data_IF_698039432925
#
_entry.id   IF_698039432925
#
_cell.length_a   1.000
_cell.length_b   1.000
_cell.length_c   1.000
_cell.angle_alpha   90.00
_cell.angle_beta   90.00
_cell.angle_gamma   90.00
#
_symmetry.space_group_name_H-M   'P 1'
#
loop_
_entity.id
_entity.type
_entity.pdbx_description
1 polymer ?
#
# COMPACT_ATOMS: atom_id res chain seq x y z
N UNK A 1 22.43 -6.50 -2.70
CA UNK A 1 23.14 -6.45 -1.73
C UNK A 1 22.28 -6.64 -0.62
N UNK A 2 21.18 -6.19 -0.04
CA UNK A 2 20.07 -6.43 0.83
C UNK A 2 19.11 -7.83 1.25
N UNK A 3 19.25 -8.38 -0.19
CA UNK A 3 19.13 -9.62 -0.32
C UNK A 3 19.74 -10.69 -0.12
N UNK A 4 21.21 -10.65 0.18
CA UNK A 4 22.49 -11.41 0.60
C UNK A 4 22.40 -11.72 1.75
N UNK A 5 22.22 -9.99 2.79
CA UNK A 5 22.43 -10.14 3.60
C UNK A 5 21.35 -11.14 4.70
N UNK A 6 20.41 -9.91 4.18
CA UNK A 6 18.51 -11.22 4.80
C UNK A 6 19.09 -12.65 4.99
N UNK A 7 19.31 -12.93 4.06
CA UNK A 7 19.74 -14.34 3.94
C UNK A 7 20.60 -15.17 4.48
N UNK A 8 21.93 -14.48 4.68
CA UNK A 8 23.16 -14.85 5.39
C UNK A 8 22.18 -15.02 7.36
N UNK A 9 21.70 -13.69 7.94
CA UNK A 9 21.10 -13.31 8.79
C UNK A 9 20.18 -14.24 9.57
N UNK A 10 19.53 -14.35 8.69
CA UNK A 10 18.39 -15.89 8.42
C UNK A 10 18.88 -17.19 8.61
N UNK A 11 20.26 -17.53 8.03
CA UNK A 11 20.75 -18.80 8.27
C UNK A 11 21.45 -18.75 9.67
N UNK A 12 22.18 -17.79 10.37
CA UNK A 12 22.93 -17.57 11.44
C UNK A 12 22.36 -17.87 12.65
N UNK A 13 21.34 -17.49 12.16
CA UNK A 13 19.87 -17.48 13.41
C UNK A 13 19.31 -19.13 13.26
N UNK A 14 19.18 -19.53 12.09
CA UNK A 14 19.00 -21.31 12.22
C UNK A 14 20.09 -22.26 12.82
N UNK A 15 20.68 -21.51 12.81
CA UNK A 15 22.24 -22.09 12.65
C UNK A 15 22.30 -22.25 14.86
N UNK A 16 21.60 -21.06 14.64
CA UNK A 16 21.78 -20.80 16.31
C UNK A 16 20.77 -21.13 17.26
N UNK A 17 19.95 -22.17 16.33
CA UNK A 17 18.68 -22.67 16.72
C UNK A 17 17.39 -21.89 17.34
N UNK A 18 17.51 -20.66 16.43
CA UNK A 18 16.59 -19.88 16.51
C UNK A 18 15.20 -20.24 15.34
N UNK A 19 14.08 -20.00 16.06
CA UNK A 19 12.31 -20.60 15.03
C UNK A 19 12.04 -19.32 14.91
N UNK A 20 12.17 -18.72 13.58
CA UNK A 20 11.43 -17.42 12.65
C UNK A 20 10.10 -17.95 12.52
N UNK A 21 8.94 -17.71 13.45
CA UNK A 21 7.75 -17.94 13.24
C UNK A 21 6.79 -16.92 12.35
N UNK A 22 7.22 -15.58 12.43
CA UNK A 22 7.13 -14.26 12.12
C UNK A 22 7.41 -13.41 11.31
N UNK A 23 7.80 -12.77 9.98
CA UNK A 23 8.60 -11.72 9.86
C UNK A 23 7.77 -10.49 9.26
N UNK A 24 7.23 -9.38 9.64
CA UNK A 24 7.39 -8.26 9.20
C UNK A 24 8.31 -7.49 8.34
N UNK A 25 8.29 -7.99 7.50
CA UNK A 25 8.71 -6.61 6.14
C UNK A 25 8.47 -5.67 5.30
N UNK A 26 8.89 -4.97 4.90
CA UNK A 26 8.52 -3.52 4.15
C UNK A 26 8.15 -3.61 2.64
N UNK A 27 8.17 -2.83 2.20
CA UNK A 27 7.50 -3.31 0.01
C UNK A 27 8.61 -4.37 -0.56
N UNK A 28 10.00 -4.22 0.34
CA UNK A 28 11.01 -5.30 -0.47
C UNK A 28 10.16 -6.94 -0.75
N UNK A 29 11.09 -7.36 -1.28
CA UNK A 29 10.70 -8.73 -1.38
C UNK A 29 11.61 -9.55 -1.08
N UNK A 30 13.16 -9.12 -0.91
CA UNK A 30 14.29 -9.58 0.09
C UNK A 30 14.34 -10.36 1.53
N UNK A 31 13.39 -10.00 1.85
CA UNK A 31 13.38 -10.61 3.50
C UNK A 31 12.50 -11.99 3.19
N UNK A 32 11.65 -11.50 1.96
CA UNK A 32 10.09 -12.83 1.28
C UNK A 32 11.24 -14.10 1.06
N UNK A 33 12.01 -13.66 0.46
CA UNK A 33 12.80 -14.82 -0.58
C UNK A 33 13.97 -15.57 1.03
N UNK A 34 14.52 -14.87 1.50
CA UNK A 34 15.36 -15.47 2.64
C UNK A 34 14.80 -16.05 3.71
N UNK A 35 13.51 -15.91 4.41
CA UNK A 35 12.55 -16.34 5.31
C UNK A 35 11.77 -17.44 4.69
N UNK A 36 11.53 -17.37 3.39
CA UNK A 36 10.87 -18.80 2.45
C UNK A 36 12.22 -19.66 2.67
N UNK A 37 13.25 -18.97 2.49
CA UNK A 37 13.69 -20.38 1.96
C UNK A 37 14.76 -21.14 3.24
N UNK A 38 14.82 -20.49 4.55
CA UNK A 38 15.41 -20.98 5.71
C UNK A 38 14.39 -21.02 6.49
N UNK A 39 13.27 -20.65 6.40
CA UNK A 39 12.24 -20.85 7.72
C UNK A 39 10.75 -21.18 6.57
N UNK A 40 10.96 -22.57 6.07
CA UNK A 40 9.37 -22.90 5.22
C UNK A 40 7.89 -22.72 6.13
N UNK A 41 8.00 -22.62 7.47
CA UNK A 41 7.05 -22.19 8.20
C UNK A 41 6.73 -20.96 8.99
N UNK A 42 7.51 -20.24 8.50
CA UNK A 42 7.98 -18.98 8.58
C UNK A 42 6.54 -18.38 7.84
N UNK A 43 5.44 -17.33 8.86
CA UNK A 43 4.73 -16.47 8.14
C UNK A 43 5.34 -15.28 8.06
N UNK A 44 5.10 -14.58 6.33
CA UNK A 44 5.51 -13.21 6.12
C UNK A 44 4.40 -12.58 5.68
N UNK A 45 4.66 -10.88 6.25
CA UNK A 45 3.44 -9.91 6.24
C UNK A 45 4.11 -8.89 6.05
N UNK A 46 3.73 -7.91 5.43
CA UNK A 46 4.12 -6.70 5.92
C UNK A 46 3.64 -5.36 6.56
N UNK A 47 4.65 -4.91 7.24
CA UNK A 47 4.46 -3.69 7.67
C UNK A 47 3.86 -2.97 7.97
N UNK A 48 2.90 -3.11 9.17
CA UNK A 48 1.83 -1.54 8.91
C UNK A 48 1.87 -0.24 8.30
N UNK A 49 3.45 0.31 9.04
CA UNK A 49 3.92 1.18 8.84
C UNK A 49 4.83 1.92 7.13
N UNK A 50 5.14 1.00 6.94
CA UNK A 50 5.12 0.82 5.48
C UNK A 50 4.00 0.76 4.75
N UNK A 51 3.22 -0.03 5.05
CA UNK A 51 1.83 -0.20 4.06
C UNK A 51 1.23 1.36 3.88
N UNK A 52 1.04 1.82 5.12
CA UNK A 52 0.75 3.19 4.93
C UNK A 52 1.44 4.49 4.91
N UNK A 53 2.33 4.68 4.63
CA UNK A 53 3.62 5.37 3.69
C UNK A 53 3.39 5.11 2.44
N UNK A 54 3.41 3.51 1.72
CA UNK A 54 3.39 3.31 0.60
C UNK A 54 2.09 3.68 -0.40
N UNK A 55 0.76 3.84 1.01
CA UNK A 55 -0.65 4.31 0.55
C UNK A 55 -0.32 6.16 0.29
N UNK A 56 -0.19 6.44 0.81
CA UNK A 56 0.30 8.21 1.35
C UNK A 56 1.07 8.44 0.11
N UNK A 57 2.23 7.77 -0.52
CA UNK A 57 3.02 8.16 -1.35
C UNK A 57 2.25 8.02 -2.83
N UNK A 58 1.91 6.49 -2.76
CA UNK A 58 0.52 6.89 -4.39
C UNK A 58 -0.49 7.83 -4.17
N UNK A 59 -1.13 7.91 -3.45
CA UNK A 59 -1.87 9.33 -3.21
C UNK A 59 -1.18 10.40 -3.92
N UNK A 60 0.00 11.19 -2.98
CA UNK A 60 1.08 11.62 -3.66
C UNK A 60 1.17 11.77 -5.13
N UNK A 61 1.61 11.02 -5.43
CA UNK A 61 2.04 10.61 -7.13
C UNK A 61 0.64 10.70 -7.77
N UNK A 62 -0.76 10.58 -7.35
CA UNK A 62 -2.01 10.45 -8.13
C UNK A 62 -2.21 11.98 -7.95
N UNK A 63 -2.18 12.66 -7.21
CA UNK A 63 -2.34 14.05 -7.14
C UNK A 63 -1.74 14.99 -7.59
N UNK A 64 -0.84 14.72 -8.39
CA UNK A 64 0.15 15.30 -9.52
C UNK A 64 -0.43 14.67 -11.05
N UNK A 65 -1.22 14.02 -10.80
CA UNK A 65 -1.64 13.59 -12.14
C UNK A 65 -3.07 13.65 -12.86
N UNK A 66 -2.89 14.38 -13.91
CA UNK A 66 -3.92 15.26 -14.78
C UNK A 66 -5.02 13.64 -15.15
N UNK A 67 -4.75 12.81 -15.44
CA UNK A 67 -5.37 11.58 -15.69
C UNK A 67 -4.37 10.14 -15.35
N UNK A 68 -4.52 9.00 -15.20
CA UNK A 68 -3.87 8.03 -15.15
C UNK A 68 -3.36 7.34 -16.20
N UNK A 69 -2.06 7.03 -16.16
CA UNK A 69 -1.17 6.43 -17.76
C UNK A 69 -2.23 5.43 -17.66
N UNK A 70 -1.62 4.73 -19.04
CA UNK A 70 -1.92 3.87 -19.76
C UNK A 70 -1.89 2.48 -19.19
N UNK A 71 -0.67 2.51 -18.39
CA UNK A 71 -0.30 1.29 -17.60
C UNK A 71 -1.31 0.86 -16.68
N UNK A 72 -1.32 2.15 -16.01
CA UNK A 72 -2.25 1.85 -13.79
C UNK A 72 -3.39 1.91 -14.95
N UNK A 73 -4.10 2.16 -15.89
CA UNK A 73 -5.53 1.62 -16.67
C UNK A 73 -5.62 0.20 -16.74
N UNK A 74 -4.59 0.11 -17.97
CA UNK A 74 -4.47 -1.90 -17.78
C UNK A 74 -4.51 -2.47 -17.02
N UNK A 75 -3.91 -2.12 -15.52
CA UNK A 75 -3.62 -2.91 -14.59
C UNK A 75 -4.41 -3.21 -13.82
N UNK A 76 -5.52 -2.01 -13.95
CA UNK A 76 -6.56 -1.78 -12.92
C UNK A 76 -7.94 -2.01 -13.73
N UNK A 77 -8.32 -1.86 -14.82
CA UNK A 77 -9.50 -1.25 -15.27
C UNK A 77 -10.37 -3.05 -15.32
N UNK A 78 -10.03 -3.74 -14.92
CA UNK A 78 -10.63 -5.12 -14.88
C UNK A 78 -11.52 -4.96 -13.52
N UNK A 79 -10.63 -4.47 -12.86
CA UNK A 79 -11.31 -4.34 -11.65
C UNK A 79 -12.05 -3.24 -10.67
N UNK A 80 -11.55 -2.48 -11.66
CA UNK A 80 -12.08 -0.95 -11.23
C UNK A 80 -11.99 0.04 -12.51
N UNK A 81 -12.74 -0.14 -13.15
CA UNK A 81 -13.49 0.69 -14.43
C UNK A 81 -13.75 2.01 -14.40
N UNK A 82 -13.80 2.57 -13.33
CA UNK A 82 -13.54 4.02 -13.03
C UNK A 82 -12.00 4.58 -13.08
N UNK A 83 -11.09 3.98 -13.07
CA UNK A 83 -10.15 4.26 -13.24
C UNK A 83 -9.59 5.06 -14.57
N UNK A 84 -10.79 4.16 -15.74
CA UNK A 84 -10.58 4.72 -17.12
C UNK A 84 -10.82 6.28 -17.98
N UNK A 85 -12.06 6.56 -17.04
CA UNK A 85 -12.28 7.85 -17.21
C UNK A 85 -12.00 8.87 -15.73
N UNK A 86 -11.10 8.22 -14.93
CA UNK A 86 -10.52 9.22 -13.95
C UNK A 86 -9.87 10.28 -14.01
N UNK A 87 -10.26 11.52 -13.83
CA UNK A 87 -9.11 13.06 -14.29
C UNK A 87 -9.49 13.81 -12.74
N UNK A 88 -8.46 14.67 -13.19
CA UNK A 88 -8.96 16.00 -12.17
C UNK A 88 -10.08 16.84 -12.43
N UNK A 89 -10.55 16.90 -11.53
CA UNK A 89 -11.48 17.62 -11.89
C UNK A 89 -11.68 19.42 -11.92
N UNK A 90 -9.95 20.05 -11.76
CA UNK A 90 -10.41 21.25 -11.45
C UNK A 90 -10.07 21.88 -12.88
N UNK A 91 -10.71 22.89 -12.79
CA UNK A 91 -10.79 23.99 -14.67
C UNK A 91 -9.55 24.26 -15.20
N UNK A 92 -8.04 24.31 -14.26
CA UNK A 92 -6.95 24.18 -15.05
C UNK A 92 -6.31 23.48 -14.23
N UNK A 93 -5.65 22.43 -14.87
CA UNK A 93 -4.78 21.50 -13.87
C UNK A 93 -3.37 22.02 -13.28
N UNK A 94 -2.71 21.92 -12.32
CA UNK A 94 -1.92 22.30 -12.03
C UNK A 94 -1.00 21.33 -11.13
N UNK A 95 0.18 20.44 -11.07
CA UNK A 95 0.90 20.03 -9.88
C UNK A 95 0.10 20.02 -8.62
N UNK A 96 -1.01 19.99 -8.10
CA UNK A 96 -1.53 19.49 -7.23
C UNK A 96 -2.60 20.28 -7.02
N UNK A 97 -3.60 20.07 -7.99
CA UNK A 97 -4.72 20.89 -8.06
C UNK A 97 -5.61 20.29 -6.89
N UNK A 98 -6.41 21.05 -6.82
CA UNK A 98 -7.41 20.31 -5.11
C UNK A 98 -8.14 19.67 -5.12
N UNK A 99 -7.69 18.72 -6.27
CA UNK A 99 -8.80 17.10 -5.41
C UNK A 99 -8.51 16.22 -4.31
N UNK A 100 -7.18 16.47 -4.01
CA UNK A 100 -6.37 15.66 -2.99
C UNK A 100 -5.43 16.57 -2.41
N UNK A 101 -6.04 17.32 -1.58
CA UNK A 101 -5.24 18.79 -1.27
C UNK A 101 -4.31 18.04 0.34
N UNK A 102 -3.72 18.83 0.91
CA UNK A 102 -2.43 18.09 2.19
C UNK A 102 -3.39 17.76 3.09
N UNK A 103 -4.84 18.03 3.37
CA UNK A 103 -6.01 18.07 4.32
C UNK A 103 -6.35 16.94 4.02
N UNK A 104 -6.92 16.28 2.97
CA UNK A 104 -7.12 15.17 2.58
C UNK A 104 -6.05 13.76 2.22
N UNK A 105 -4.53 14.17 2.12
CA UNK A 105 -3.99 13.13 2.14
C UNK A 105 -3.45 13.22 3.43
N UNK A 106 -3.73 13.82 4.54
CA UNK A 106 -3.44 13.48 6.14
C UNK A 106 -4.44 12.86 6.36
N UNK A 107 -5.63 12.91 5.81
CA UNK A 107 -7.05 12.35 6.31
C UNK A 107 -7.15 11.04 5.95
N UNK A 108 -6.74 11.28 4.96
CA UNK A 108 -6.60 9.38 4.01
C UNK A 108 -5.44 8.67 4.56
N UNK A 109 -4.18 9.30 5.20
CA UNK A 109 -3.15 8.10 5.95
C UNK A 109 -3.77 8.12 7.30
N UNK A 110 -4.28 8.62 8.18
CA UNK A 110 -5.02 8.16 9.39
C UNK A 110 -6.17 7.19 9.43
N UNK A 111 -7.17 7.53 7.79
CA UNK A 111 -8.16 6.82 7.70
C UNK A 111 -7.49 5.35 7.56
N UNK A 112 -6.56 4.95 6.95
CA UNK A 112 -5.84 4.13 6.35
C UNK A 112 -5.73 3.39 7.85
N UNK A 113 -4.48 3.47 8.34
CA UNK A 113 -3.82 3.38 9.86
C UNK A 113 -5.18 2.63 10.86
N UNK A 114 -6.30 3.39 10.84
CA UNK A 114 -7.16 3.14 11.60
C UNK A 114 -8.09 1.99 11.01
N UNK A 115 -7.94 2.07 9.72
CA UNK A 115 -8.31 0.39 9.40
C UNK A 115 -7.40 -0.94 9.09
N UNK A 116 -6.07 -0.98 9.51
CA UNK A 116 -4.71 -1.38 9.46
C UNK A 116 -4.96 -1.79 11.09
N UNK A 117 -5.47 -1.24 11.95
CA UNK A 117 -5.83 -1.54 13.54
C UNK A 117 -7.07 -2.27 13.67
N UNK A 118 -8.23 -1.62 13.08
CA UNK A 118 -9.18 -2.21 13.21
C UNK A 118 -9.66 -3.41 13.02
N UNK A 119 -9.49 -4.07 11.55
CA UNK A 119 -9.62 -5.02 10.75
C UNK A 119 -8.80 -6.51 10.92
N UNK A 120 -9.79 -7.37 11.46
CA UNK A 120 -8.83 -8.35 11.55
C UNK A 120 -8.68 -9.64 10.40
N UNK A 121 -9.63 -9.27 9.10
CA UNK A 121 -9.17 -9.92 7.81
C UNK A 121 -8.78 -8.80 6.45
N UNK A 122 -8.10 -8.94 5.75
CA UNK A 122 -8.06 -8.56 4.53
C UNK A 122 -9.02 -8.00 3.65
N UNK A 123 -10.08 -8.81 3.66
CA UNK A 123 -11.21 -8.47 2.88
C UNK A 123 -11.90 -7.62 3.35
N UNK A 124 -11.83 -7.42 4.47
CA UNK A 124 -12.40 -6.33 6.00
C UNK A 124 -11.78 -4.89 5.62
N UNK A 125 -10.69 -5.16 5.81
CA UNK A 125 -9.38 -3.84 5.49
C UNK A 125 -9.70 -3.19 3.60
N UNK A 126 -9.74 -4.02 2.63
CA UNK A 126 -9.66 -3.65 1.57
C UNK A 126 -11.26 -3.48 1.15
N UNK A 127 -12.60 -3.91 2.01
CA UNK A 127 -13.86 -3.04 1.56
C UNK A 127 -13.53 -1.71 2.52
N UNK A 128 -13.27 -1.73 3.82
CA UNK A 128 -12.96 -0.78 4.60
C UNK A 128 -12.62 0.28 3.83
N UNK A 129 -11.38 0.19 3.10
CA UNK A 129 -10.37 1.46 2.48
C UNK A 129 -11.38 1.97 0.76
N UNK A 130 -12.33 0.58 0.53
CA UNK A 130 -13.07 1.40 -0.82
C UNK A 130 -14.38 1.75 -0.36
N UNK A 131 -15.13 1.68 0.72
CA UNK A 131 -16.05 2.36 1.44
C UNK A 131 -15.22 4.34 1.67
N UNK A 132 -14.19 4.08 1.89
CA UNK A 132 -13.66 5.22 2.83
C UNK A 132 -13.49 6.46 1.39
N UNK A 133 -12.95 5.76 0.56
CA UNK A 133 -13.13 6.07 -0.99
C UNK A 133 -13.75 6.47 -1.46
N UNK A 134 -15.78 6.15 -1.39
CA UNK A 134 -16.93 6.29 -1.56
C UNK A 134 -17.23 7.72 -1.14
N UNK A 135 -16.48 7.63 0.63
CA UNK A 135 -17.33 8.90 1.64
C UNK A 135 -16.75 10.06 1.40
N UNK A 136 -14.93 10.08 0.80
CA UNK A 136 -14.46 11.15 0.32
C UNK A 136 -14.91 11.67 -0.80
N UNK A 137 -15.87 11.21 -1.74
CA UNK A 137 -16.43 11.23 -3.24
C UNK A 137 -17.62 11.80 -2.88
N UNK A 138 -18.66 11.26 -1.97
CA UNK A 138 -19.63 11.71 -1.69
C UNK A 138 -20.31 12.99 -0.79
N UNK A 139 -18.83 13.73 -0.81
CA UNK A 139 -19.42 15.07 -0.29
C UNK A 139 -19.53 16.44 -1.36
N UNK A 140 -19.13 16.42 -2.92
CA UNK A 140 -19.00 17.61 -3.80
C UNK A 140 -20.23 17.06 -4.73
N UNK A 141 -21.14 18.59 -4.16
CA UNK A 141 -22.20 18.35 -5.51
C UNK A 141 -21.55 19.43 -6.29
#
# INVERSE_FOLDING_TARGET
>A
MEGILADECCKEARDEGCKVEVVWQDGDSSAAKAVTSNYPEGKVYKCGVHVGRAHYNQLKEAFKKKVFSIDMKNRYKEKFPQVESAKCKCERHKSGCGCLGDSFLTNARINSFCCLQQCNHPQEYAWRMRALGEYHCSGHP
#
